data_IF_661801064976
#
_entry.id   IF_661801064976
#
_cell.length_a   1.000
_cell.length_b   1.000
_cell.length_c   1.000
_cell.angle_alpha   90.00
_cell.angle_beta   90.00
_cell.angle_gamma   90.00
#
_symmetry.space_group_name_H-M   'P 1'
#
loop_
_entity.id
_entity.type
_entity.pdbx_description
1 polymer ?
#
# COMPACT_ATOMS: atom_id res chain seq x y z
N UNK A 1 4.83 40.15 -5.55
CA UNK A 1 5.53 39.21 -4.45
C UNK A 1 4.66 37.56 -4.54
N UNK A 2 5.61 37.04 -5.01
CA UNK A 2 5.40 35.25 -5.07
C UNK A 2 5.23 34.28 -3.93
N UNK A 3 3.59 34.50 -3.59
CA UNK A 3 3.37 33.69 -2.16
C UNK A 3 2.84 32.13 -2.81
N UNK A 4 4.21 31.62 -3.06
CA UNK A 4 4.46 30.05 -3.53
C UNK A 4 4.65 28.70 -2.95
N UNK A 5 4.51 28.86 -1.68
CA UNK A 5 4.51 27.89 -0.58
C UNK A 5 3.07 27.75 0.28
N UNK A 6 2.59 26.36 -0.11
CA UNK A 6 2.49 25.15 0.81
C UNK A 6 1.42 24.02 0.23
N UNK A 7 2.38 23.07 -0.04
CA UNK A 7 1.88 22.01 -0.33
C UNK A 7 2.13 20.78 1.24
N UNK A 8 1.88 21.25 2.33
CA UNK A 8 2.29 20.50 3.94
C UNK A 8 0.97 19.89 4.42
N UNK A 9 0.16 19.95 3.60
CA UNK A 9 -1.59 19.40 4.38
C UNK A 9 -1.90 18.04 3.54
N UNK A 10 -1.23 17.65 2.42
CA UNK A 10 -1.71 16.85 1.74
C UNK A 10 -1.01 15.15 1.93
N UNK A 11 0.35 15.55 2.48
CA UNK A 11 0.99 14.24 2.65
C UNK A 11 1.07 13.93 4.13
N UNK A 12 -0.31 14.15 4.89
CA UNK A 12 -0.37 13.95 6.26
C UNK A 12 -2.13 13.21 6.38
N UNK A 13 -2.30 13.96 5.23
CA UNK A 13 -4.08 13.23 4.84
C UNK A 13 -3.64 11.46 4.24
N UNK A 14 -3.13 11.89 3.23
CA UNK A 14 -2.51 10.61 2.90
C UNK A 14 -1.71 9.44 3.32
N UNK A 15 -1.02 9.86 4.34
CA UNK A 15 -0.08 8.71 5.37
C UNK A 15 -1.48 8.08 5.86
N UNK A 16 -2.08 8.89 6.51
CA UNK A 16 -3.49 8.39 7.03
C UNK A 16 -4.20 7.26 6.70
N UNK A 17 -4.36 7.39 5.59
CA UNK A 17 -5.51 6.99 4.09
C UNK A 17 -4.52 5.36 3.87
N UNK A 18 -3.53 5.81 4.21
CA UNK A 18 -2.39 4.32 3.67
C UNK A 18 -2.23 3.57 4.70
N UNK A 19 -2.30 4.30 5.58
CA UNK A 19 -2.35 3.20 7.09
C UNK A 19 -3.23 2.42 6.73
N UNK A 20 -4.48 2.76 6.83
CA UNK A 20 -6.05 2.55 6.74
C UNK A 20 -5.85 0.84 5.86
N UNK A 21 -5.43 1.35 4.41
CA UNK A 21 -5.65 0.55 3.47
C UNK A 21 -4.57 -0.63 3.72
N UNK A 22 -3.26 -0.19 4.38
CA UNK A 22 -2.77 -1.89 4.52
C UNK A 22 -3.12 -2.44 5.98
N UNK A 23 -3.86 -1.76 6.72
CA UNK A 23 -4.72 -2.85 8.43
C UNK A 23 -5.67 -3.33 7.60
N UNK A 24 -6.67 -2.76 6.60
CA UNK A 24 -7.49 -3.27 5.68
C UNK A 24 -7.13 -4.66 4.76
N UNK A 25 -5.92 -4.63 4.20
CA UNK A 25 -5.43 -5.69 3.97
C UNK A 25 -5.10 -6.78 4.71
N UNK A 26 -4.45 -6.22 5.96
CA UNK A 26 -3.79 -7.79 6.88
C UNK A 26 -4.66 -8.07 7.81
N UNK A 27 -5.95 -7.05 8.17
CA UNK A 27 -7.61 -7.52 8.69
C UNK A 27 -7.98 -8.70 7.64
N UNK A 28 -8.04 -8.50 6.04
CA UNK A 28 -8.48 -9.57 5.07
C UNK A 28 -8.04 -10.98 5.49
N UNK A 29 -6.41 -10.56 5.69
CA UNK A 29 -5.77 -11.64 5.15
C UNK A 29 -5.66 -12.85 6.33
N UNK A 30 -6.26 -11.97 7.80
CA UNK A 30 -6.44 -12.33 8.67
C UNK A 30 -7.62 -13.58 8.78
N UNK A 31 -8.32 -13.06 8.38
CA UNK A 31 -10.14 -13.45 8.05
C UNK A 31 -10.29 -14.90 6.84
N UNK A 32 -9.14 -14.74 5.49
CA UNK A 32 -8.99 -15.77 4.60
C UNK A 32 -8.16 -16.74 5.32
N UNK A 33 -6.97 -16.58 6.47
CA UNK A 33 -6.44 -17.56 7.10
C UNK A 33 -7.61 -18.12 8.09
N UNK A 34 -8.24 -17.86 8.79
CA UNK A 34 -9.31 -18.26 9.13
C UNK A 34 -9.93 -19.47 8.51
N UNK A 35 -10.77 -18.29 7.01
CA UNK A 35 -11.24 -19.15 6.48
C UNK A 35 -11.06 -20.61 5.80
N UNK A 36 -9.38 -20.78 5.33
CA UNK A 36 -8.83 -21.74 5.25
C UNK A 36 -8.37 -22.76 5.74
N UNK A 37 -8.58 -22.60 6.85
CA UNK A 37 -8.09 -23.85 8.00
C UNK A 37 -9.51 -24.81 8.26
N UNK A 38 -10.53 -24.33 7.77
CA UNK A 38 -12.21 -24.71 7.68
C UNK A 38 -12.08 -25.04 6.54
N UNK A 39 -11.81 -24.70 5.46
CA UNK A 39 -12.18 -24.65 3.74
C UNK A 39 -10.69 -24.95 3.07
N UNK A 40 -9.73 -25.94 3.57
CA UNK A 40 -8.92 -25.82 2.38
C UNK A 40 -8.36 -25.89 1.18
N UNK A 41 -9.42 -26.52 0.46
CA UNK A 41 -9.49 -27.19 -0.86
C UNK A 41 -10.75 -25.83 -1.44
N UNK A 42 -10.82 -24.47 -0.98
CA UNK A 42 -11.70 -23.82 -1.68
C UNK A 42 -10.80 -22.53 -2.54
N UNK A 43 -10.55 -22.52 -3.93
CA UNK A 43 -9.49 -22.54 -4.84
C UNK A 43 -9.87 -21.19 -5.46
N UNK A 44 -11.30 -20.57 -4.48
CA UNK A 44 -11.43 -18.90 -5.13
C UNK A 44 -10.85 -18.43 -3.95
N UNK A 45 -11.14 -18.87 -2.51
CA UNK A 45 -10.47 -18.30 -1.53
C UNK A 45 -8.86 -18.52 -1.07
N UNK A 46 -8.35 -19.17 -1.76
CA UNK A 46 -6.79 -19.64 -2.13
C UNK A 46 -6.49 -18.41 -2.83
N UNK A 47 -7.38 -17.65 -4.10
CA UNK A 47 -6.76 -17.28 -5.18
C UNK A 47 -6.37 -15.93 -4.05
N UNK A 48 -8.08 -15.57 -3.86
CA UNK A 48 -8.31 -14.12 -3.05
C UNK A 48 -7.14 -13.85 -2.02
N UNK A 49 -6.74 -14.89 -1.33
CA UNK A 49 -5.35 -15.05 -0.18
C UNK A 49 -3.74 -14.71 -0.92
N UNK A 50 -3.78 -15.21 -2.14
CA UNK A 50 -2.72 -15.00 -2.93
C UNK A 50 -2.46 -13.39 -3.29
N UNK A 51 -4.17 -13.10 -3.51
CA UNK A 51 -3.99 -11.37 -4.67
C UNK A 51 -3.99 -10.40 -3.01
N UNK A 52 -3.89 -10.84 -1.66
CA UNK A 52 -4.21 -9.72 -0.64
C UNK A 52 -2.64 -9.93 -0.12
N UNK A 53 -2.07 -10.73 -0.40
CA UNK A 53 -0.54 -11.22 0.05
C UNK A 53 0.01 -10.36 -0.89
N UNK A 54 0.33 -10.28 -2.02
CA UNK A 54 0.49 -9.90 -3.18
C UNK A 54 0.49 -8.19 -2.94
N UNK A 55 -1.05 -7.57 -2.97
CA UNK A 55 -1.19 -6.06 -2.74
C UNK A 55 -0.40 -6.06 -1.07
N UNK A 56 -0.54 -6.52 -0.22
CA UNK A 56 0.54 -6.34 0.83
C UNK A 56 1.69 -6.02 0.40
N UNK A 57 2.67 -6.96 -0.46
CA UNK A 57 3.70 -6.92 -0.99
C UNK A 57 4.19 -5.42 -1.76
N UNK A 58 3.27 -5.28 -2.29
CA UNK A 58 3.34 -4.11 -3.51
C UNK A 58 3.17 -2.62 -3.00
N UNK A 59 2.06 -2.72 -1.81
CA UNK A 59 1.84 -1.95 -0.88
C UNK A 59 2.86 -1.60 0.19
N UNK A 60 3.41 -2.47 0.66
CA UNK A 60 4.73 -2.36 1.39
C UNK A 60 5.57 -1.67 0.55
N UNK A 61 6.33 -2.21 -0.65
CA UNK A 61 7.16 -1.48 -1.05
C UNK A 61 7.06 -0.43 -1.36
N UNK A 62 5.29 -0.34 -1.89
CA UNK A 62 5.25 1.74 -2.03
C UNK A 62 5.63 2.10 -1.26
N UNK A 63 5.16 2.21 0.57
CA UNK A 63 5.64 2.62 1.37
C UNK A 63 7.01 2.62 1.88
N UNK A 64 7.84 1.64 1.13
CA UNK A 64 8.90 1.95 1.45
C UNK A 64 9.88 2.24 0.37
N UNK A 65 9.38 3.12 -0.59
CA UNK A 65 10.02 3.76 -1.32
C UNK A 65 10.47 5.38 -0.55
N UNK A 66 11.24 5.94 0.48
CA UNK A 66 11.27 7.18 0.38
C UNK A 66 12.78 7.27 -0.21
N UNK A 67 12.68 8.14 -1.37
CA UNK A 67 13.65 8.61 -2.18
C UNK A 67 14.29 8.12 -3.22
N UNK A 68 13.77 6.90 -3.80
CA UNK A 68 14.00 6.49 -5.21
C UNK A 68 14.28 7.61 -6.41
N UNK A 69 13.12 8.77 -6.17
CA UNK A 69 12.64 9.13 -7.42
C UNK A 69 13.19 10.81 -7.19
N UNK A 70 12.99 11.46 -6.06
CA UNK A 70 13.43 12.84 -5.91
C UNK A 70 15.12 13.09 -6.50
N UNK A 71 15.12 12.23 -6.96
CA UNK A 71 16.69 12.71 -7.60
C UNK A 71 17.14 12.15 -8.82
N UNK A 72 16.06 12.86 -10.07
CA UNK A 72 16.89 12.78 -11.54
C UNK A 72 16.58 14.27 -11.61
N UNK A 73 17.88 14.81 -11.38
CA UNK A 73 18.25 15.92 -11.98
C UNK A 73 18.24 15.90 -12.97
N UNK A 74 17.74 17.29 -13.44
CA UNK A 74 18.57 18.72 -13.74
C UNK A 74 18.79 18.44 -15.07
N UNK A 75 18.45 19.30 -15.80
CA UNK A 75 18.73 20.33 -17.18
C UNK A 75 19.11 18.77 -18.69
N UNK A 76 18.08 18.93 -19.31
CA UNK A 76 19.13 18.68 -20.53
C UNK A 76 17.73 19.59 -21.89
N UNK A 77 17.62 20.24 -22.54
CA UNK A 77 18.93 20.96 -23.28
C UNK A 77 18.22 22.17 -24.38
#
# INVERSE_FOLDING_TARGET
MNEARKPLQLSTQMSHSHRDILLEIEETIAELEIYLETNPDDEIALVQYEQFLNKREDFTYFLAEPYGKASQSVMQA
#
